data_IF_967396902542
#
_entry.id   IF_967396902542
#
_cell.length_a   1.000
_cell.length_b   1.000
_cell.length_c   1.000
_cell.angle_alpha   90.00
_cell.angle_beta   90.00
_cell.angle_gamma   90.00
#
_symmetry.space_group_name_H-M   'P 1'
#
loop_
_entity.id
_entity.type
_entity.pdbx_description
1 polymer ?
#
# COMPACT_ATOMS: atom_id res chain seq x y z
N UNK A 1 -13.24 -12.52 -7.10
CA UNK A 1 -12.32 -11.36 -7.41
C UNK A 1 -12.60 -10.72 -5.96
N UNK A 2 -10.74 -10.19 -5.72
CA UNK A 2 -10.47 -9.49 -4.66
C UNK A 2 -11.33 -8.21 -4.51
N UNK A 3 -11.82 -7.68 -3.88
CA UNK A 3 -12.59 -6.49 -3.50
C UNK A 3 -11.42 -5.06 -3.65
N UNK A 4 -11.54 -3.89 -4.52
CA UNK A 4 -11.07 -2.45 -4.31
C UNK A 4 -11.00 -2.11 -2.87
N UNK A 5 -9.93 -2.06 -2.36
CA UNK A 5 -10.52 -1.16 -1.47
C UNK A 5 -9.90 0.21 -1.51
N UNK A 6 -10.34 1.23 -0.41
CA UNK A 6 -9.93 2.76 -0.28
C UNK A 6 -8.71 2.57 0.31
N UNK A 7 -7.82 3.44 -0.36
CA UNK A 7 -6.53 3.83 0.51
C UNK A 7 -6.00 5.11 -0.20
N UNK A 8 -5.33 5.53 1.23
CA UNK A 8 -4.39 7.14 0.54
C UNK A 8 -3.15 6.46 0.59
N UNK A 9 -2.39 6.92 -0.28
CA UNK A 9 -0.62 6.71 -0.94
C UNK A 9 -0.22 8.17 0.65
N UNK A 10 0.34 7.80 1.18
CA UNK A 10 0.68 8.67 2.33
C UNK A 10 2.40 9.29 1.65
N UNK A 11 2.83 8.30 1.20
CA UNK A 11 4.28 8.83 0.96
C UNK A 11 4.73 7.68 0.15
N UNK A 12 5.55 8.22 -1.18
CA UNK A 12 6.25 6.99 -2.31
C UNK A 12 7.76 7.24 -2.00
N UNK A 13 8.39 6.13 -1.31
CA UNK A 13 9.84 5.84 -1.19
C UNK A 13 10.87 5.78 -1.99
N UNK A 14 10.04 4.81 -3.15
CA UNK A 14 11.09 4.48 -4.57
C UNK A 14 9.95 4.45 -6.06
N UNK A 15 10.63 4.98 -6.77
CA UNK A 15 9.70 4.31 -8.16
C UNK A 15 10.72 3.37 -8.73
N UNK A 16 9.71 2.27 -9.41
CA UNK A 16 10.75 1.07 -10.00
C UNK A 16 9.63 1.03 -11.37
N UNK A 17 10.14 0.33 -12.68
CA UNK A 17 9.67 0.24 -13.55
C UNK A 17 8.75 -0.58 -13.53
N UNK A 18 8.46 -1.67 -12.56
CA UNK A 18 7.69 -2.68 -12.25
C UNK A 18 6.59 -2.05 -11.02
N UNK A 19 6.75 -1.10 -10.92
CA UNK A 19 6.02 -1.08 -9.36
C UNK A 19 6.61 0.27 -8.56
N UNK A 20 5.79 0.66 -7.27
CA UNK A 20 6.27 1.99 -6.42
C UNK A 20 6.32 0.96 -4.91
N UNK A 21 7.46 1.61 -4.43
CA UNK A 21 7.35 1.30 -2.75
C UNK A 21 6.65 2.93 -1.72
N UNK A 22 5.50 2.53 -1.43
CA UNK A 22 4.73 3.40 -1.06
C UNK A 22 4.01 3.14 0.79
N UNK A 23 3.98 4.04 1.62
CA UNK A 23 3.14 3.99 2.52
C UNK A 23 1.84 3.99 2.28
N UNK A 24 0.98 3.02 2.95
CA UNK A 24 -0.16 3.54 2.59
C UNK A 24 -0.98 3.33 3.80
N UNK A 25 -2.17 4.09 3.57
CA UNK A 25 -3.39 3.70 5.12
C UNK A 25 -4.18 3.52 4.30
N UNK A 26 -4.76 2.53 4.74
CA UNK A 26 -6.33 1.64 4.36
C UNK A 26 -7.35 3.07 4.78
N UNK A 27 -8.42 2.55 4.32
CA UNK A 27 -9.43 3.57 5.21
C UNK A 27 -10.28 2.93 5.84
N UNK A 28 -10.14 1.39 5.78
CA UNK A 28 -10.44 0.55 6.63
C UNK A 28 -9.24 0.06 7.95
N UNK A 29 -9.32 -0.78 8.82
CA UNK A 29 -8.31 -1.20 9.94
C UNK A 29 -7.95 -1.95 9.47
N UNK A 30 -8.40 -2.47 8.26
CA UNK A 30 -7.69 -4.13 8.26
C UNK A 30 -5.65 -3.56 7.94
N UNK A 31 -5.67 -4.86 7.68
CA UNK A 31 -4.33 -5.13 7.53
C UNK A 31 -3.92 -5.17 5.62
N UNK A 32 -3.12 -4.42 5.18
CA UNK A 32 -2.28 -5.12 3.46
C UNK A 32 -2.13 -6.80 3.42
N UNK A 33 -2.48 -7.08 2.49
CA UNK A 33 -2.74 -8.25 2.33
C UNK A 33 -2.00 -8.36 0.43
N UNK A 34 -0.97 -9.22 0.45
CA UNK A 34 -0.77 -9.66 -1.07
C UNK A 34 -1.49 -9.95 -2.01
N UNK A 35 -2.22 -9.67 -3.29
CA UNK A 35 -2.94 -9.46 -4.32
C UNK A 35 -4.31 -8.90 -3.70
N UNK A 36 -4.03 -7.90 -2.96
CA UNK A 36 -5.18 -6.75 -2.50
C UNK A 36 -5.40 -5.10 -3.48
N UNK A 37 -6.29 -5.16 -3.89
CA UNK A 37 -6.33 -4.04 -4.94
C UNK A 37 -6.76 -2.64 -4.27
N UNK A 38 -5.88 -1.76 -4.26
CA UNK A 38 -6.57 -0.23 -3.72
C UNK A 38 -6.55 0.88 -4.74
N UNK A 39 -7.16 1.65 -4.25
CA UNK A 39 -7.91 2.76 -5.43
C UNK A 39 -7.65 4.00 -4.72
N UNK A 40 -6.63 4.88 -5.64
CA UNK A 40 -6.14 6.49 -5.09
C UNK A 40 -6.25 6.64 -6.20
N UNK A 41 -6.75 7.84 -5.87
CA UNK A 41 -6.90 8.90 -7.38
C UNK A 41 -7.31 8.91 -8.31
N UNK A 42 -8.28 8.17 -8.77
CA UNK A 42 -8.77 7.83 -10.10
C UNK A 42 -7.78 6.53 -10.53
N UNK A 43 -6.74 6.13 -9.62
CA UNK A 43 -6.05 4.92 -10.07
C UNK A 43 -6.16 3.58 -9.57
N UNK A 44 -6.26 2.34 -9.94
CA UNK A 44 -5.99 0.82 -9.00
C UNK A 44 -4.96 0.81 -9.40
N UNK A 45 -4.21 0.40 -8.22
CA UNK A 45 -2.98 -0.44 -7.71
C UNK A 45 -2.96 -1.74 -7.17
N UNK A 46 -2.32 -2.83 -7.17
CA UNK A 46 -2.05 -4.08 -6.79
C UNK A 46 -1.27 -4.25 -5.98
N UNK A 47 -1.00 -4.51 -4.44
CA UNK A 47 -0.12 -4.39 -3.64
C UNK A 47 0.45 -6.25 -3.87
N UNK A 48 1.62 -5.69 -4.74
CA UNK A 48 2.75 -7.01 -4.39
C UNK A 48 3.55 -7.44 -3.24
N UNK A 49 3.81 -6.85 -2.68
CA UNK A 49 4.56 -6.98 -1.28
C UNK A 49 4.12 -5.95 -0.07
N UNK A 50 4.38 -6.45 1.29
CA UNK A 50 4.21 -5.88 2.14
C UNK A 50 5.17 -5.86 3.21
N UNK A 51 5.72 -4.63 3.03
CA UNK A 51 7.09 -4.54 4.20
C UNK A 51 6.65 -4.34 5.48
N UNK A 52 6.50 -5.32 6.14
CA UNK A 52 6.65 -5.59 7.41
C UNK A 52 7.34 -3.90 8.66
N UNK A 53 7.45 -2.98 9.02
CA UNK A 53 7.92 -2.46 9.66
C UNK A 53 8.92 -2.73 10.35
N UNK A 54 10.11 -2.47 10.54
CA UNK A 54 11.13 -2.30 11.33
C UNK A 54 10.75 -2.20 12.54
N UNK A 55 11.03 -2.65 13.64
CA UNK A 55 10.52 -2.47 15.05
C UNK A 55 11.17 -1.68 15.94
N UNK A 56 11.92 -0.73 15.22
CA UNK A 56 13.05 0.45 15.73
C UNK A 56 12.65 1.96 15.09
N UNK A 57 11.11 1.72 13.64
CA UNK A 57 10.73 2.56 13.51
C UNK A 57 9.19 3.51 14.05
N UNK A 58 9.41 4.40 14.54
CA UNK A 58 7.42 4.64 15.17
C UNK A 58 6.71 4.96 13.48
N UNK A 59 6.06 3.89 13.27
CA UNK A 59 5.41 4.00 11.78
C UNK A 59 4.23 4.42 12.62
N UNK A 60 3.47 5.31 11.88
CA UNK A 60 2.29 6.05 12.32
C UNK A 60 1.24 4.80 12.37
N UNK A 61 0.26 4.76 13.38
CA UNK A 61 -0.72 3.66 13.64
C UNK A 61 -1.34 3.76 12.32
N UNK A 62 -1.93 2.24 12.10
CA UNK A 62 -2.67 1.45 10.49
C UNK A 62 -1.97 2.52 9.52
N UNK A 63 -0.84 2.19 9.38
CA UNK A 63 -0.14 2.90 7.55
C UNK A 63 1.22 1.80 7.74
N UNK A 64 1.25 1.16 6.28
CA UNK A 64 1.89 0.07 5.77
C UNK A 64 2.57 0.54 4.70
N UNK A 65 3.91 0.04 4.65
CA UNK A 65 4.94 0.40 3.61
C UNK A 65 4.15 -0.91 2.78
N UNK A 66 3.87 -0.46 1.31
CA UNK A 66 3.38 -1.62 0.49
C UNK A 66 4.34 -1.48 -0.77
N UNK A 67 4.80 -2.34 -1.54
CA UNK A 67 4.98 -2.68 -3.17
C UNK A 67 3.44 -2.54 -3.60
N UNK A 68 3.77 -1.69 -4.65
CA UNK A 68 2.15 -1.33 -5.17
C UNK A 68 2.69 -1.69 -6.79
N UNK A 69 1.43 -2.13 -7.97
CA UNK A 69 2.01 -2.01 -9.51
C UNK A 69 0.63 -2.00 -9.52
N UNK A 70 0.57 -0.07 -10.66
CA UNK A 70 -0.61 -0.18 -11.29
C UNK A 70 -0.99 -0.85 -12.03
N UNK A 71 -2.18 -1.00 -12.04
CA UNK A 71 -3.29 -1.73 -13.18
C UNK A 71 -3.57 -0.97 -14.25
#
# INVERSE_FOLDING_TARGET
>A
MTPVRSANILKIHSYKSFGILATIRFKDSLTPQIGDRLHEEGNIYQITGVVTPDPVQEQPKDTWDCRLVKM
#
